data_IF_736223864068
#
_entry.id   IF_736223864068
#
_cell.length_a   1.000
_cell.length_b   1.000
_cell.length_c   1.000
_cell.angle_alpha   90.00
_cell.angle_beta   90.00
_cell.angle_gamma   90.00
#
_symmetry.space_group_name_H-M   'P 1'
#
loop_
_entity.id
_entity.type
_entity.pdbx_description
1 polymer ?
#
# COMPACT_ATOMS: atom_id res chain seq x y z
N UNK A 1 27.57 12.84 -12.04
CA UNK A 1 26.33 13.10 -11.48
C UNK A 1 25.85 12.21 -10.35
N UNK A 2 26.06 12.43 -9.04
CA UNK A 2 26.49 11.60 -7.91
C UNK A 2 24.35 11.09 -7.86
N UNK A 3 24.62 10.04 -7.25
CA UNK A 3 23.16 9.55 -6.67
C UNK A 3 22.52 10.11 -5.86
N UNK A 4 21.35 10.72 -5.81
CA UNK A 4 20.12 11.67 -4.91
C UNK A 4 19.42 10.67 -4.33
N UNK A 5 19.66 11.11 -2.92
CA UNK A 5 19.07 10.46 -1.54
C UNK A 5 18.00 11.37 -1.21
N UNK A 6 16.92 10.60 -1.45
CA UNK A 6 15.46 11.43 -0.53
C UNK A 6 15.60 10.43 0.61
N UNK A 7 15.39 11.14 2.00
CA UNK A 7 14.74 10.57 3.10
C UNK A 7 13.39 11.97 3.46
N UNK A 8 12.33 11.16 3.56
CA UNK A 8 11.68 11.89 4.01
C UNK A 8 11.57 12.91 5.40
N UNK A 9 10.69 13.81 5.70
CA UNK A 9 10.98 14.21 6.97
C UNK A 9 9.39 13.22 8.19
N UNK A 10 10.35 13.49 9.19
CA UNK A 10 9.02 12.93 10.14
C UNK A 10 8.06 13.42 9.60
N UNK A 11 6.65 12.89 9.72
CA UNK A 11 5.49 13.88 9.96
C UNK A 11 4.80 13.79 11.70
N UNK A 12 4.32 14.11 12.08
CA UNK A 12 3.59 14.38 13.27
C UNK A 12 2.50 12.69 13.16
N UNK A 13 2.81 12.29 14.51
CA UNK A 13 2.24 11.02 15.07
C UNK A 13 1.17 11.44 15.50
N UNK A 14 0.52 12.62 15.74
CA UNK A 14 -0.89 12.93 16.41
C UNK A 14 -2.35 11.71 15.45
N UNK A 15 -2.54 10.38 16.02
CA UNK A 15 -3.66 9.23 15.57
C UNK A 15 -3.00 8.51 14.83
N UNK A 16 -1.43 8.71 14.45
CA UNK A 16 -0.74 7.26 14.49
C UNK A 16 -0.76 6.08 15.50
N UNK A 17 -1.73 5.61 15.46
CA UNK A 17 -1.45 4.76 16.29
C UNK A 17 -0.48 3.34 16.27
N UNK A 18 -0.52 2.25 17.02
CA UNK A 18 0.66 0.96 17.20
C UNK A 18 0.43 -0.03 16.03
N UNK A 19 1.38 -0.32 15.86
CA UNK A 19 3.04 -0.12 16.48
C UNK A 19 4.14 0.90 16.23
N UNK A 20 4.70 1.80 17.18
CA UNK A 20 5.82 2.58 16.57
C UNK A 20 6.15 2.86 15.50
N UNK A 21 5.62 3.78 14.40
CA UNK A 21 6.04 3.49 12.97
C UNK A 21 7.56 4.56 12.88
N UNK A 22 8.01 5.57 14.18
CA UNK A 22 9.50 5.84 14.08
C UNK A 22 10.49 5.75 13.45
N UNK A 23 10.52 4.30 13.77
CA UNK A 23 12.04 3.55 12.96
C UNK A 23 11.88 3.36 11.51
N UNK A 24 10.13 2.88 11.20
CA UNK A 24 10.31 2.48 9.89
C UNK A 24 10.88 3.93 9.11
N UNK A 25 9.74 4.94 9.66
CA UNK A 25 10.32 6.49 9.12
C UNK A 25 11.38 7.13 9.06
N UNK A 26 12.26 6.59 10.09
CA UNK A 26 13.74 7.00 10.12
C UNK A 26 14.21 6.50 9.28
N UNK A 27 14.40 5.10 8.62
CA UNK A 27 14.88 4.54 7.96
C UNK A 27 14.62 4.39 6.34
N UNK A 28 13.46 5.07 6.36
CA UNK A 28 12.47 5.18 5.34
C UNK A 28 13.92 5.96 4.09
N UNK A 29 13.86 5.85 2.91
CA UNK A 29 14.75 6.54 2.10
C UNK A 29 14.68 5.68 0.53
N UNK A 30 14.61 6.71 -0.49
CA UNK A 30 14.68 6.64 -1.99
C UNK A 30 15.75 7.26 -2.77
N UNK A 31 17.25 6.12 -2.87
CA UNK A 31 18.14 6.50 -3.34
C UNK A 31 18.27 7.08 -5.24
N UNK A 32 18.41 7.26 -5.98
CA UNK A 32 17.80 7.68 -7.77
C UNK A 32 19.32 7.70 -8.11
N UNK A 33 20.27 6.87 -8.79
CA UNK A 33 21.23 6.83 -9.74
C UNK A 33 21.32 6.76 -10.95
N UNK A 34 21.04 7.94 -11.36
CA UNK A 34 21.28 7.95 -12.47
C UNK A 34 22.19 7.49 -13.59
N UNK A 35 22.74 7.70 -13.32
CA UNK A 35 24.48 8.08 -14.19
C UNK A 35 24.16 5.73 -13.95
N UNK A 36 23.79 5.20 -12.84
CA UNK A 36 23.92 3.89 -13.01
C UNK A 36 22.72 3.42 -13.57
N UNK A 37 21.60 3.72 -13.53
CA UNK A 37 20.23 3.52 -14.33
C UNK A 37 19.81 3.02 -12.90
N UNK A 38 20.32 3.39 -11.99
CA UNK A 38 19.24 2.07 -10.81
C UNK A 38 18.69 3.07 -9.56
N UNK A 39 17.89 2.68 -8.52
CA UNK A 39 17.04 3.42 -8.00
C UNK A 39 16.60 2.26 -6.50
N UNK A 40 17.46 2.67 -5.33
CA UNK A 40 17.19 1.43 -3.86
C UNK A 40 16.09 2.26 -3.07
N UNK A 41 14.95 2.04 -3.07
CA UNK A 41 14.11 2.01 -1.84
C UNK A 41 14.37 0.93 -1.03
N UNK A 42 14.09 2.03 0.66
CA UNK A 42 13.68 1.31 1.97
C UNK A 42 12.72 1.91 2.46
N UNK A 43 11.48 1.12 2.67
CA UNK A 43 10.33 1.26 2.78
C UNK A 43 9.97 1.93 4.42
N UNK A 44 8.95 1.97 4.75
CA UNK A 44 8.58 2.83 6.26
C UNK A 44 7.88 1.61 6.87
N UNK A 45 7.83 0.67 6.60
CA UNK A 45 7.39 -0.33 7.62
C UNK A 45 8.83 -0.79 8.38
N UNK A 46 8.69 -1.23 9.48
CA UNK A 46 10.08 -1.63 9.97
C UNK A 46 10.09 -2.90 9.97
N UNK A 47 11.97 -2.93 9.34
CA UNK A 47 12.21 -4.25 9.07
C UNK A 47 11.82 -4.53 7.38
N UNK A 48 10.96 -3.44 6.95
CA UNK A 48 11.36 -3.39 5.29
C UNK A 48 12.63 -3.89 4.68
N UNK A 49 12.95 -4.85 3.34
CA UNK A 49 14.09 -4.92 3.09
C UNK A 49 14.37 -4.17 1.95
N UNK A 50 15.46 -3.59 1.63
CA UNK A 50 15.84 -2.59 0.84
C UNK A 50 15.72 -3.45 -0.73
N UNK A 51 15.26 -2.62 -1.68
CA UNK A 51 14.88 -3.24 -2.91
C UNK A 51 14.87 -2.34 -4.19
N UNK A 52 16.25 -2.57 -4.61
CA UNK A 52 16.78 -2.07 -6.34
C UNK A 52 16.02 -2.79 -7.45
N UNK A 53 15.95 -1.44 -8.03
CA UNK A 53 14.88 -1.13 -9.33
C UNK A 53 15.95 -0.95 -10.16
N UNK A 54 15.97 -1.34 -11.88
CA UNK A 54 16.26 -0.49 -12.74
C UNK A 54 15.41 0.81 -12.86
N UNK A 55 16.11 1.57 -13.62
CA UNK A 55 15.07 3.17 -14.36
C UNK A 55 15.05 3.01 -15.49
N UNK A 56 13.66 3.05 -16.19
CA UNK A 56 13.27 3.11 -17.29
C UNK A 56 11.92 2.93 -17.37
N UNK A 57 11.39 2.71 -18.92
CA UNK A 57 9.72 2.47 -18.86
C UNK A 57 9.11 1.10 -18.96
N UNK A 58 10.49 0.33 -19.24
CA UNK A 58 10.09 -1.11 -19.34
C UNK A 58 9.10 -1.71 -18.26
N UNK A 59 8.46 -3.27 -18.84
CA UNK A 59 8.10 -3.88 -17.24
C UNK A 59 9.08 -4.19 -16.32
N UNK A 60 8.27 -4.39 -15.19
CA UNK A 60 9.33 -3.27 -13.95
C UNK A 60 10.52 -2.93 -13.74
N UNK A 61 10.68 -1.75 -14.51
CA UNK A 61 11.36 -0.68 -14.24
C UNK A 61 10.88 0.21 -13.93
N UNK A 62 11.37 1.05 -13.01
CA UNK A 62 11.19 2.14 -12.21
C UNK A 62 10.95 3.41 -13.36
N UNK A 63 9.74 3.53 -13.50
CA UNK A 63 9.52 4.42 -14.69
C UNK A 63 8.85 6.38 -13.63
N UNK A 64 8.43 5.80 -12.50
CA UNK A 64 7.74 7.74 -12.06
C UNK A 64 7.30 6.83 -10.84
N UNK A 65 6.85 7.73 -10.17
CA UNK A 65 6.34 7.85 -8.59
C UNK A 65 4.89 8.62 -8.19
N UNK A 66 3.92 8.27 -7.61
CA UNK A 66 2.68 8.58 -7.68
C UNK A 66 2.21 8.76 -6.07
N UNK A 67 1.88 9.67 -6.08
CA UNK A 67 1.19 10.22 -5.09
C UNK A 67 -0.26 10.15 -4.82
N UNK A 68 -0.90 8.57 -4.09
CA UNK A 68 -2.31 7.92 -4.25
C UNK A 68 -3.14 8.55 -2.81
N UNK A 69 -4.07 9.31 -3.12
CA UNK A 69 -4.73 10.01 -2.22
C UNK A 69 -6.24 9.28 -1.94
N UNK A 70 -6.77 9.26 -1.13
CA UNK A 70 -8.25 8.02 -1.17
C UNK A 70 -8.70 7.73 -0.11
N UNK A 71 -9.91 7.79 0.55
CA UNK A 71 -10.39 7.78 1.36
C UNK A 71 -9.94 5.81 1.84
N UNK A 72 -10.11 5.49 2.78
CA UNK A 72 -9.22 4.28 3.43
C UNK A 72 -10.64 2.77 3.57
N UNK A 73 -11.79 3.34 3.63
CA UNK A 73 -13.22 2.49 3.52
C UNK A 73 -14.19 3.45 2.43
N UNK A 74 -15.27 2.79 2.02
CA UNK A 74 -16.49 3.63 1.44
C UNK A 74 -17.53 4.23 2.45
N UNK A 75 -17.11 4.30 3.88
CA UNK A 75 -17.55 4.82 4.61
C UNK A 75 -16.81 5.86 5.39
N UNK A 76 -15.16 6.06 5.22
CA UNK A 76 -14.55 6.73 6.01
C UNK A 76 -14.51 8.21 4.97
N UNK A 77 -14.89 9.32 6.35
CA UNK A 77 -14.73 10.78 5.48
C UNK A 77 -13.18 10.61 5.32
N UNK A 78 -12.42 10.39 6.50
CA UNK A 78 -11.13 10.71 6.71
C UNK A 78 -9.68 10.61 4.57
N UNK A 79 -9.37 11.30 4.29
CA UNK A 79 -8.56 10.99 2.99
C UNK A 79 -7.42 10.04 3.78
N UNK A 80 -6.97 9.35 2.83
CA UNK A 80 -5.48 8.74 3.28
C UNK A 80 -4.68 8.96 2.00
N UNK A 81 -3.03 8.84 2.31
CA UNK A 81 -2.28 9.16 1.05
C UNK A 81 -1.38 8.00 1.27
N UNK A 82 -0.45 7.73 0.02
CA UNK A 82 0.34 6.50 -0.02
C UNK A 82 1.04 6.80 -1.35
N UNK A 83 2.74 6.66 -1.19
CA UNK A 83 3.57 6.52 -2.65
C UNK A 83 3.66 5.29 -2.66
N UNK A 84 3.27 5.43 -4.31
CA UNK A 84 3.56 4.68 -5.05
C UNK A 84 4.65 4.42 -6.20
N UNK A 85 5.93 3.57 -6.06
CA UNK A 85 6.74 3.48 -6.67
C UNK A 85 6.11 2.70 -8.33
N UNK A 86 6.23 3.10 -9.70
CA UNK A 86 5.47 2.52 -10.61
C UNK A 86 6.17 2.42 -11.93
N UNK A 87 6.22 1.10 -12.71
CA UNK A 87 6.60 0.99 -13.58
C UNK A 87 6.35 1.98 -15.14
N UNK A 88 6.37 1.83 -16.34
CA UNK A 88 5.88 2.91 -17.30
C UNK A 88 4.65 1.98 -17.98
N UNK A 89 3.83 0.81 -17.19
CA UNK A 89 2.60 0.17 -17.45
C UNK A 89 1.67 1.25 -16.09
N UNK A 90 2.15 1.42 -15.18
CA UNK A 90 1.31 2.01 -13.88
C UNK A 90 1.50 0.84 -12.92
N UNK A 91 2.01 -0.22 -13.20
CA UNK A 91 2.32 -1.30 -12.36
C UNK A 91 2.96 -1.41 -11.06
N UNK A 92 2.86 -1.43 -9.62
CA UNK A 92 3.30 -1.15 -8.62
C UNK A 92 4.11 -1.64 -8.25
N UNK A 93 5.49 -1.06 -8.22
CA UNK A 93 6.96 -2.03 -7.80
C UNK A 93 7.02 -2.32 -6.49
N UNK A 94 7.32 -0.88 -5.90
CA UNK A 94 7.13 -0.54 -4.35
C UNK A 94 6.00 0.36 -3.85
N UNK A 95 5.73 0.44 -2.67
CA UNK A 95 5.13 1.18 -2.27
C UNK A 95 5.12 1.82 -0.37
N UNK A 96 4.87 2.76 -0.26
CA UNK A 96 4.81 3.10 1.40
C UNK A 96 3.53 2.69 2.13
N UNK A 97 3.95 2.66 3.25
CA UNK A 97 2.73 2.79 4.61
C UNK A 97 1.44 3.55 3.90
N UNK A 98 0.33 3.20 4.17
CA UNK A 98 -0.97 4.12 4.29
C UNK A 98 -1.27 5.10 5.24
N UNK A 99 -1.14 6.75 5.02
CA UNK A 99 -1.13 7.38 6.30
C UNK A 99 -1.76 8.35 6.14
N UNK A 100 -2.79 9.06 7.41
CA UNK A 100 -3.39 9.86 6.88
C UNK A 100 -3.17 10.95 6.05
N UNK A 101 -4.44 11.57 5.44
CA UNK A 101 -3.59 12.77 4.46
C UNK A 101 -2.77 13.66 4.99
N UNK A 102 -2.60 14.49 5.92
CA UNK A 102 -2.29 15.32 6.99
C UNK A 102 -0.38 14.41 7.01
N UNK A 103 -0.50 13.49 7.58
CA UNK A 103 0.81 13.07 7.79
C UNK A 103 1.49 12.26 6.22
N UNK A 104 1.08 12.13 5.17
CA UNK A 104 1.32 11.49 4.05
C UNK A 104 1.58 12.93 3.51
N UNK A 105 1.16 14.38 3.10
CA UNK A 105 1.99 15.21 2.96
C UNK A 105 2.94 15.76 3.12
N UNK A 106 2.78 15.90 4.82
CA UNK A 106 4.17 16.21 5.49
C UNK A 106 5.50 15.11 5.24
N UNK A 107 4.92 13.58 4.81
CA UNK A 107 5.91 12.72 5.02
C UNK A 107 6.57 12.99 3.53
N UNK A 108 5.63 12.96 2.35
CA UNK A 108 5.81 12.97 0.97
C UNK A 108 5.27 14.26 0.05
N UNK A 109 6.37 15.66 0.67
CA UNK A 109 5.86 16.60 -0.44
C UNK A 109 6.25 17.02 -1.52
N UNK A 110 5.56 17.20 -2.56
CA UNK A 110 6.08 17.20 -4.11
C UNK A 110 7.57 17.69 -3.95
N UNK A 111 8.14 19.10 -3.22
CA UNK A 111 9.28 19.44 -3.12
C UNK A 111 10.95 18.52 -2.85
N UNK A 112 10.45 17.04 -1.71
CA UNK A 112 11.19 15.94 -1.41
C UNK A 112 10.80 15.27 -2.82
N UNK A 113 9.79 14.63 -3.32
CA UNK A 113 9.91 13.62 -4.67
C UNK A 113 10.33 14.20 -5.87
N UNK A 114 10.21 15.74 -5.74
CA UNK A 114 10.86 16.50 -7.52
C UNK A 114 12.44 16.20 -7.34
N UNK A 115 13.31 16.41 -6.68
CA UNK A 115 14.46 16.10 -6.16
C UNK A 115 14.99 14.81 -6.81
N UNK A 116 14.07 13.50 -6.47
CA UNK A 116 14.50 12.61 -6.99
C UNK A 116 14.80 12.35 -8.77
N UNK A 117 14.32 13.47 -9.38
CA UNK A 117 14.01 13.57 -10.65
C UNK A 117 13.10 13.04 -11.16
N UNK A 118 12.54 11.54 -10.87
CA UNK A 118 11.59 10.83 -11.41
C UNK A 118 10.00 11.36 -12.05
N UNK A 119 9.72 11.79 -12.73
CA UNK A 119 8.22 11.56 -13.08
C UNK A 119 7.25 11.65 -11.83
N UNK A 120 7.22 12.62 -10.75
CA UNK A 120 5.94 12.54 -9.98
C UNK A 120 4.51 12.97 -10.30
N UNK A 121 3.29 12.27 -10.11
CA UNK A 121 2.08 12.93 -10.00
C UNK A 121 1.41 12.70 -8.66
N UNK A 122 0.44 13.44 -8.63
CA UNK A 122 -0.75 13.30 -7.53
C UNK A 122 -1.61 12.91 -8.68
N UNK A 123 -2.67 11.80 -8.18
CA UNK A 123 -3.78 11.00 -8.37
C UNK A 123 -4.78 10.94 -6.96
N UNK A 124 -6.17 11.49 -7.46
CA UNK A 124 -6.85 11.34 -6.47
C UNK A 124 -8.05 10.09 -6.94
N UNK A 125 -8.36 9.16 -5.80
CA UNK A 125 -9.18 8.68 -6.02
C UNK A 125 -10.82 8.65 -5.39
N UNK A 126 -12.00 7.58 -5.61
CA UNK A 126 -12.86 8.12 -5.55
C UNK A 126 -13.16 6.58 -4.01
N UNK A 127 -11.88 5.82 -4.37
CA UNK A 127 -11.73 4.45 -3.31
C UNK A 127 -10.42 3.34 -4.06
N UNK A 128 -10.39 2.49 -2.54
CA UNK A 128 -9.40 1.90 -3.43
C UNK A 128 -9.57 0.97 -4.82
N UNK A 129 -10.54 0.45 -4.91
CA UNK A 129 -10.51 -0.37 -6.40
C UNK A 129 -10.66 0.69 -7.50
N UNK A 130 -10.92 2.30 -7.40
CA UNK A 130 -10.02 2.80 -8.42
C UNK A 130 -8.40 3.28 -8.57
N UNK A 131 -7.97 2.51 -7.24
CA UNK A 131 -6.59 3.11 -7.33
C UNK A 131 -5.87 1.59 -7.85
N UNK A 132 -6.55 0.61 -7.49
CA UNK A 132 -5.99 -0.51 -7.88
C UNK A 132 -6.43 -1.09 -9.33
N UNK A 133 -7.26 -0.68 -9.70
CA UNK A 133 -6.94 -0.56 -11.27
C UNK A 133 -6.61 0.81 -12.21
N UNK A 134 -6.43 1.56 -11.35
CA UNK A 134 -5.09 2.48 -12.17
C UNK A 134 -3.71 1.81 -12.35
N UNK A 135 -3.44 1.54 -11.10
CA UNK A 135 -2.00 1.21 -10.36
C UNK A 135 -2.28 -0.12 -9.85
N UNK A 136 -2.18 -1.33 -10.66
CA UNK A 136 -1.87 -2.72 -9.80
C UNK A 136 -0.87 -3.02 -9.16
N UNK A 137 -1.29 -3.13 -7.78
CA UNK A 137 -0.04 -3.47 -6.56
C UNK A 137 -0.95 -2.72 -5.63
N UNK A 138 -1.37 -1.45 -6.19
CA UNK A 138 -1.49 -0.29 -5.38
C UNK A 138 -2.44 -0.45 -3.65
N UNK A 139 -3.06 -1.54 -3.75
CA UNK A 139 -4.04 -1.77 -2.66
C UNK A 139 -4.18 -3.50 -2.57
N UNK A 140 -3.69 -4.16 -1.76
CA UNK A 140 -4.27 -5.37 -1.74
C UNK A 140 -5.39 -5.72 -0.63
N UNK A 141 -5.90 -4.73 -0.02
CA UNK A 141 -6.81 -4.54 1.21
C UNK A 141 -8.38 -4.90 0.38
N UNK A 142 -8.56 -5.51 -0.64
CA UNK A 142 -9.77 -5.86 -1.42
C UNK A 142 -10.58 -7.32 -0.77
N UNK A 143 -10.12 -7.68 0.07
CA UNK A 143 -10.40 -9.05 1.06
C UNK A 143 -11.10 -7.89 2.22
N UNK A 144 -10.89 -6.81 2.68
CA UNK A 144 -11.26 -5.99 4.06
C UNK A 144 -11.88 -4.97 3.42
N UNK A 145 -11.87 -4.82 2.31
CA UNK A 145 -12.71 -3.09 1.48
C UNK A 145 -13.61 -4.03 0.50
N UNK A 146 -13.50 -4.97 0.29
CA UNK A 146 -14.61 -5.29 -0.46
C UNK A 146 -16.23 -5.33 0.14
N UNK A 147 -16.33 -4.78 1.49
CA UNK A 147 -17.05 -4.32 2.27
C UNK A 147 -17.83 -5.24 3.04
N UNK A 148 -18.77 -5.28 3.54
CA UNK A 148 -19.69 -5.65 5.15
C UNK A 148 -19.98 -6.99 4.06
N UNK A 149 -20.56 -7.36 2.99
CA UNK A 149 -20.37 -8.53 1.98
C UNK A 149 -20.17 -9.90 2.07
N UNK A 150 -18.78 -9.52 1.79
CA UNK A 150 -17.54 -10.42 1.59
C UNK A 150 -17.15 -10.79 2.93
N UNK A 151 -17.56 -10.07 3.94
CA UNK A 151 -17.34 -10.58 4.99
C UNK A 151 -18.44 -11.73 5.65
N UNK A 152 -19.98 -10.72 5.26
CA UNK A 152 -21.46 -12.16 5.63
C UNK A 152 -20.68 -12.78 4.79
N UNK A 153 -20.67 -13.07 3.41
CA UNK A 153 -20.35 -14.16 2.60
C UNK A 153 -19.13 -15.45 3.25
N UNK A 154 -18.19 -15.10 3.53
CA UNK A 154 -17.10 -15.88 4.78
C UNK A 154 -18.01 -16.36 5.91
N UNK A 155 -18.54 -15.72 6.51
CA UNK A 155 -19.08 -15.62 7.39
C UNK A 155 -20.19 -17.13 7.32
N UNK A 156 -21.18 -16.78 6.15
CA UNK A 156 -22.29 -17.99 5.61
C UNK A 156 -21.37 -19.12 5.29
N UNK A 157 -20.06 -18.82 4.57
CA UNK A 157 -19.63 -20.17 4.24
C UNK A 157 -18.83 -20.96 5.52
N UNK A 158 -18.16 -20.38 6.51
CA UNK A 158 -18.02 -20.88 8.06
C UNK A 158 -19.02 -21.76 8.56
N UNK A 159 -20.28 -20.47 8.44
CA UNK A 159 -21.48 -21.15 9.28
C UNK A 159 -22.23 -22.87 8.72
N UNK A 160 -22.35 -22.85 7.48
CA UNK A 160 -22.19 -23.81 6.45
C UNK A 160 -21.55 -24.94 6.41
N UNK A 161 -19.96 -24.75 6.64
CA UNK A 161 -19.35 -26.02 7.03
C UNK A 161 -19.62 -26.46 8.50
N UNK A 162 -19.42 -25.69 9.49
CA UNK A 162 -19.49 -25.89 10.95
C UNK A 162 -21.22 -26.60 10.69
N UNK A 163 -22.25 -26.28 10.38
CA UNK A 163 -23.63 -27.04 10.43
C UNK A 163 -23.49 -28.25 9.46
N UNK A 164 -22.54 -28.69 8.60
CA UNK A 164 -22.36 -29.49 7.59
C UNK A 164 -21.47 -30.37 8.83
N UNK A 165 -20.61 -30.04 9.47
CA UNK A 165 -19.81 -30.87 10.35
C UNK A 165 -20.85 -31.26 11.18
N UNK A 166 -21.29 -30.48 11.78
CA UNK A 166 -22.47 -30.77 12.99
C UNK A 166 -23.43 -32.30 12.24
N UNK A 167 -23.78 -31.77 11.01
CA UNK A 167 -24.76 -32.98 10.90
C UNK A 167 -24.11 -34.14 10.19
N UNK A 168 -22.91 -34.15 10.06
CA UNK A 168 -22.13 -35.61 9.29
C UNK A 168 -21.73 -35.87 10.89
N UNK A 169 -21.48 -35.63 11.86
CA UNK A 169 -21.54 -35.91 13.99
C UNK A 169 -22.93 -36.92 13.74
N UNK A 170 -23.52 -36.14 13.60
CA UNK A 170 -24.99 -36.95 13.89
C UNK A 170 -25.30 -37.60 13.03
N UNK A 171 -24.75 -38.02 12.39
CA UNK A 171 -25.17 -38.97 11.18
C UNK A 171 -23.94 -40.35 11.34
N UNK A 172 -22.88 -39.58 12.07
CA UNK A 172 -21.72 -40.94 12.36
C UNK A 172 -21.63 -41.51 13.74
N UNK A 173 -22.59 -40.71 14.35
CA UNK A 173 -23.13 -40.97 15.84
C UNK A 173 -24.31 -41.76 16.13
N UNK A 174 -24.55 -41.92 15.34
CA UNK A 174 -26.14 -42.34 15.30
C UNK A 174 -27.01 -41.74 16.11
N UNK A 175 -26.98 -40.58 16.10
CA UNK A 175 -28.26 -39.81 16.53
C UNK A 175 -29.40 -39.85 15.77
N UNK A 176 -30.04 -40.96 15.13
CA UNK A 176 -31.15 -40.71 14.99
C UNK A 176 -32.34 -41.41 16.17
N UNK A 177 -33.19 -40.92 16.29
CA UNK A 177 -34.30 -41.12 16.98
C UNK A 177 -35.03 -42.03 15.86
#
# INVERSE_FOLDING_TARGET
MSAVEIRPPMPELTGISWPDPRRGFEQCRLVVDRAAGTANWTGDVACDRPREFRLGDGPGELAGLVRAIYPRSLWDVDLAGRLLLVDGAGKVLARSRLLPQYAFEQMWPFSVLDASGLPVIEERFANTRRVQKAHRGAAPLWPWTAGYWWLMLASFAVAAVVIGLIALVIVLTGWST
#
